data_IF_068708079971
#
_entry.id   IF_068708079971
#
_cell.length_a   1.000
_cell.length_b   1.000
_cell.length_c   1.000
_cell.angle_alpha   90.00
_cell.angle_beta   90.00
_cell.angle_gamma   90.00
#
_symmetry.space_group_name_H-M   'P 1'
#
loop_
_entity.id
_entity.type
_entity.pdbx_description
1 polymer ?
#
# COMPACT_ATOMS: atom_id res chain seq x y z
N UNK A 1 -56.61 -16.34 -0.50
CA UNK A 1 -56.38 -15.13 -1.77
C UNK A 1 -55.97 -14.58 -1.26
N UNK A 2 -54.28 -14.31 -1.50
CA UNK A 2 -53.67 -13.61 -2.45
C UNK A 2 -53.68 -11.35 -2.53
N UNK A 3 -53.10 -11.29 -2.26
CA UNK A 3 -51.66 -10.90 -2.76
C UNK A 3 -50.92 -9.91 -1.83
N UNK A 4 -49.40 -9.67 -2.24
CA UNK A 4 -48.43 -9.11 -2.13
C UNK A 4 -48.11 -8.07 -1.58
N UNK A 5 -47.53 -7.24 -0.45
CA UNK A 5 -46.02 -6.80 -0.59
C UNK A 5 -45.31 -6.20 -1.54
N UNK A 6 -44.65 -5.45 -1.25
CA UNK A 6 -44.11 -4.26 -1.78
C UNK A 6 -43.42 -3.39 -0.98
N UNK A 7 -42.05 -3.66 -0.74
CA UNK A 7 -40.71 -3.19 -0.15
C UNK A 7 -40.18 -2.28 -1.17
N UNK A 8 -40.16 -1.43 -0.98
CA UNK A 8 -39.23 -0.64 -2.30
C UNK A 8 -37.93 -0.64 -1.54
N UNK A 9 -37.56 -1.75 -2.82
CA UNK A 9 -35.47 -1.72 -2.37
C UNK A 9 -35.41 -0.63 -2.93
N UNK A 10 -34.88 0.80 -2.30
CA UNK A 10 -34.22 1.72 -2.68
C UNK A 10 -32.67 0.72 -2.72
N UNK A 11 -32.39 0.19 -4.01
CA UNK A 11 -31.09 -0.43 -4.39
C UNK A 11 -30.04 1.21 -4.68
N UNK A 12 -28.92 1.68 -4.16
CA UNK A 12 -28.84 2.80 -4.29
C UNK A 12 -27.29 1.84 -4.85
N UNK A 13 -27.54 1.93 -6.44
CA UNK A 13 -26.12 1.25 -7.29
C UNK A 13 -24.93 2.18 -6.72
N UNK A 14 -24.13 2.15 -5.84
CA UNK A 14 -22.71 2.28 -5.84
C UNK A 14 -21.81 1.92 -6.34
N UNK A 15 -21.62 2.99 -7.51
CA UNK A 15 -20.81 3.06 -8.72
C UNK A 15 -19.28 2.78 -7.87
N UNK A 16 -18.90 1.59 -8.42
CA UNK A 16 -17.19 1.55 -7.87
C UNK A 16 -16.77 2.02 -8.00
N UNK A 17 -16.32 2.85 -7.15
CA UNK A 17 -14.73 4.11 -7.50
C UNK A 17 -14.16 2.72 -6.70
N UNK A 18 -13.35 1.88 -7.53
CA UNK A 18 -11.72 1.30 -6.79
C UNK A 18 -10.61 2.14 -6.77
N UNK A 19 -11.00 2.72 -5.88
CA UNK A 19 -9.66 3.21 -4.97
C UNK A 19 -8.85 2.68 -4.28
N UNK A 20 -7.83 2.39 -4.49
CA UNK A 20 -7.41 0.81 -3.81
C UNK A 20 -7.56 1.29 -2.19
N UNK A 21 -8.13 -0.09 -1.84
CA UNK A 21 -8.70 -0.26 -0.43
C UNK A 21 -7.33 -0.61 0.20
N UNK A 22 -7.57 0.16 1.82
CA UNK A 22 -6.86 -0.54 2.81
C UNK A 22 -6.99 -1.97 2.70
N UNK A 23 -6.28 -2.73 3.45
CA UNK A 23 -6.41 -4.03 4.21
C UNK A 23 -7.09 -3.94 5.33
N UNK A 24 -8.15 -5.21 5.62
CA UNK A 24 -8.42 -5.13 6.99
C UNK A 24 -7.52 -5.00 7.91
N UNK A 25 -7.73 -4.36 9.38
CA UNK A 25 -6.65 -4.30 9.60
C UNK A 25 -6.39 -5.52 10.32
N UNK A 26 -7.09 -6.47 10.66
CA UNK A 26 -6.82 -7.76 11.38
C UNK A 26 -5.79 -8.56 10.13
N UNK A 27 -6.15 -8.46 8.59
CA UNK A 27 -5.55 -9.24 7.99
C UNK A 27 -4.01 -8.40 7.66
N UNK A 28 -4.09 -7.53 7.59
CA UNK A 28 -2.97 -6.11 7.72
C UNK A 28 -1.38 -6.74 8.86
N UNK A 29 -2.12 -7.08 10.08
CA UNK A 29 -1.12 -7.72 11.05
C UNK A 29 -0.17 -9.11 10.76
N UNK A 30 -0.79 -9.40 9.45
CA UNK A 30 0.05 -10.31 9.23
C UNK A 30 1.44 -10.01 8.53
N UNK A 31 0.88 -8.74 7.74
CA UNK A 31 2.41 -8.39 6.77
C UNK A 31 2.86 -7.36 7.59
N UNK A 32 2.53 -6.81 9.10
CA UNK A 32 3.27 -5.59 9.46
C UNK A 32 4.44 -6.03 10.10
N UNK A 33 4.48 -7.58 10.22
CA UNK A 33 6.18 -8.15 10.51
C UNK A 33 7.19 -7.48 9.67
N UNK A 34 6.44 -7.19 7.94
CA UNK A 34 6.95 -7.00 6.83
C UNK A 34 7.76 -5.88 7.05
N UNK A 35 6.16 -4.89 7.08
CA UNK A 35 6.92 -3.44 7.05
C UNK A 35 7.36 -2.96 8.59
N UNK A 36 8.03 -3.50 9.19
CA UNK A 36 8.74 -3.08 10.13
C UNK A 36 10.24 -3.77 10.02
N UNK A 37 10.34 -4.89 9.09
CA UNK A 37 11.51 -5.04 8.79
C UNK A 37 12.11 -3.68 7.80
N UNK A 38 10.88 -3.47 6.95
CA UNK A 38 11.54 -2.63 6.32
C UNK A 38 12.15 -1.14 6.73
N UNK A 39 11.17 -0.38 7.60
CA UNK A 39 11.71 0.72 8.74
C UNK A 39 13.08 0.06 9.01
N UNK A 40 13.31 -0.80 9.91
CA UNK A 40 14.32 -1.55 10.03
C UNK A 40 15.43 -1.32 9.37
N UNK A 41 15.19 -1.38 8.10
CA UNK A 41 16.29 -1.31 6.78
C UNK A 41 16.88 -0.21 6.78
N UNK A 42 15.54 0.95 6.59
CA UNK A 42 16.18 1.78 6.36
C UNK A 42 17.04 2.65 7.87
N UNK A 43 16.29 2.10 9.07
CA UNK A 43 17.17 2.75 9.92
C UNK A 43 18.29 2.11 9.84
N UNK A 44 19.05 0.67 9.57
CA UNK A 44 20.35 0.40 9.59
C UNK A 44 21.19 1.48 8.46
N UNK A 45 20.27 1.20 7.12
CA UNK A 45 20.91 2.08 5.93
C UNK A 45 21.90 3.55 6.25
N UNK A 46 20.56 4.15 7.11
CA UNK A 46 21.42 4.81 7.73
C UNK A 46 21.80 5.53 8.40
N UNK A 47 22.35 4.32 9.60
CA UNK A 47 23.10 4.26 11.00
C UNK A 47 22.57 5.23 11.77
N UNK A 48 23.96 5.64 12.12
CA UNK A 48 24.05 6.62 13.31
C UNK A 48 24.07 8.27 12.87
N UNK A 49 23.64 8.22 11.21
CA UNK A 49 23.57 9.37 10.66
C UNK A 49 21.61 10.15 10.46
N UNK A 50 21.38 9.18 10.85
CA UNK A 50 19.71 10.06 10.96
C UNK A 50 19.94 11.12 11.53
N UNK A 51 19.29 12.17 11.42
CA UNK A 51 18.90 13.37 11.88
C UNK A 51 17.93 13.19 12.65
N UNK A 52 17.24 14.29 13.53
CA UNK A 52 16.68 13.94 14.14
C UNK A 52 14.59 13.95 13.83
N UNK A 53 15.11 14.68 12.65
CA UNK A 53 13.55 14.92 11.49
C UNK A 53 13.80 13.26 11.01
N UNK A 54 14.70 12.85 10.31
CA UNK A 54 14.66 11.49 9.36
C UNK A 54 14.52 10.46 11.03
N UNK A 55 14.78 10.46 11.93
CA UNK A 55 14.47 10.09 13.11
C UNK A 55 12.79 9.68 13.31
N UNK A 56 12.43 11.17 13.70
CA UNK A 56 11.23 10.96 13.62
C UNK A 56 10.22 10.62 12.57
N UNK A 57 10.53 10.47 11.74
CA UNK A 57 9.75 9.65 10.28
C UNK A 57 9.73 8.39 10.37
N UNK A 58 10.96 7.45 10.68
CA UNK A 58 10.72 6.18 10.87
C UNK A 58 10.12 5.71 12.28
N UNK A 59 10.25 6.60 13.65
CA UNK A 59 9.45 6.62 14.28
C UNK A 59 7.60 6.53 13.79
N UNK A 60 7.26 7.37 13.21
CA UNK A 60 5.80 7.98 12.66
C UNK A 60 5.72 6.41 11.83
N UNK A 61 6.52 6.30 11.15
CA UNK A 61 6.21 4.77 10.26
C UNK A 61 5.62 3.99 11.11
N UNK A 62 6.84 3.71 12.27
CA UNK A 62 6.35 2.87 12.90
C UNK A 62 5.27 2.49 13.34
N UNK A 63 4.82 3.92 14.10
CA UNK A 63 3.54 4.03 14.83
C UNK A 63 2.05 3.43 14.05
N UNK A 64 2.73 4.23 12.88
CA UNK A 64 1.06 4.05 11.63
C UNK A 64 1.32 2.14 11.61
N UNK A 65 2.31 1.14 11.46
CA UNK A 65 2.60 -0.01 11.17
C UNK A 65 1.90 -0.39 13.07
N UNK A 66 2.49 -0.13 14.20
CA UNK A 66 1.86 -1.15 15.27
C UNK A 66 0.29 -0.31 15.39
N UNK A 67 -0.44 0.77 14.80
CA UNK A 67 -1.41 0.63 15.01
C UNK A 67 -2.51 0.64 14.45
N UNK A 68 -1.89 0.41 12.72
CA UNK A 68 -2.94 0.83 11.80
C UNK A 68 -3.59 2.20 11.58
N UNK A 69 -3.01 3.42 11.84
CA UNK A 69 -3.34 4.37 11.53
C UNK A 69 -3.18 4.68 9.92
N UNK A 70 -3.71 4.77 9.52
CA UNK A 70 -4.00 4.49 7.84
C UNK A 70 -4.64 6.06 7.71
N UNK A 71 -4.94 6.83 8.46
CA UNK A 71 -5.42 8.28 8.02
C UNK A 71 -4.15 9.46 8.06
N UNK A 72 -3.11 8.71 8.74
CA UNK A 72 -1.76 9.56 9.08
C UNK A 72 -0.55 9.39 8.22
N UNK A 73 -1.31 8.78 6.82
CA UNK A 73 -0.47 8.08 5.76
C UNK A 73 -0.02 9.36 4.77
N UNK A 74 -0.55 10.06 4.69
CA UNK A 74 -0.79 11.26 4.05
C UNK A 74 0.49 12.45 4.73
N UNK A 75 0.35 12.77 6.34
CA UNK A 75 1.45 12.74 6.76
C UNK A 75 2.65 12.65 7.17
N UNK A 76 2.68 11.17 7.01
CA UNK A 76 4.04 10.43 7.21
C UNK A 76 4.20 10.20 5.49
N UNK A 77 3.80 10.52 4.72
CA UNK A 77 4.54 10.99 3.23
C UNK A 77 4.82 12.32 3.16
N UNK A 78 4.19 13.16 3.28
CA UNK A 78 5.26 14.89 3.22
C UNK A 78 5.99 14.95 3.72
N UNK A 79 6.29 14.01 5.73
CA UNK A 79 7.38 14.34 6.50
C UNK A 79 8.44 13.78 6.16
N UNK A 80 8.28 12.61 5.39
CA UNK A 80 9.19 11.60 4.52
C UNK A 80 10.00 12.22 3.59
N UNK A 81 9.08 12.59 2.88
CA UNK A 81 9.44 13.36 1.48
C UNK A 81 10.56 15.11 2.44
N UNK A 82 9.88 15.58 3.59
CA UNK A 82 10.66 16.77 3.83
C UNK A 82 12.06 16.28 4.03
N UNK A 83 12.15 15.16 5.03
CA UNK A 83 13.20 14.66 6.17
C UNK A 83 14.22 13.80 4.73
N UNK A 84 13.74 13.18 4.03
CA UNK A 84 14.64 11.92 3.25
C UNK A 84 14.85 12.48 1.56
N UNK A 85 13.84 13.49 0.86
CA UNK A 85 13.64 13.52 -0.09
C UNK A 85 12.68 12.07 -0.80
N UNK A 86 12.06 12.57 -1.99
CA UNK A 86 11.31 11.45 -2.89
C UNK A 86 11.47 9.98 -3.06
N UNK A 87 12.39 9.96 -3.44
CA UNK A 87 13.43 9.15 -4.09
C UNK A 87 13.74 7.67 -2.81
N UNK A 88 14.33 8.54 -1.86
CA UNK A 88 14.72 8.10 -0.56
C UNK A 88 13.12 7.62 0.16
N UNK A 89 12.02 8.49 0.01
CA UNK A 89 11.27 8.01 0.74
C UNK A 89 10.03 7.06 0.02
N UNK A 90 10.44 6.78 -1.22
CA UNK A 90 9.70 5.82 -2.41
C UNK A 90 10.18 4.72 -1.72
N UNK A 91 11.92 4.13 -1.06
CA UNK A 91 12.25 3.12 -0.73
C UNK A 91 11.76 2.72 0.51
N UNK A 92 11.79 3.68 1.41
CA UNK A 92 11.03 3.55 2.85
C UNK A 92 9.88 2.91 2.65
N UNK A 93 9.17 4.18 2.30
CA UNK A 93 7.73 3.55 2.58
C UNK A 93 6.96 3.13 1.18
N UNK A 94 7.53 2.63 0.43
CA UNK A 94 7.20 1.40 -0.81
C UNK A 94 7.37 0.07 -0.61
N UNK A 95 6.91 -0.33 -1.02
CA UNK A 95 6.84 -2.11 -1.28
C UNK A 95 7.83 -1.98 -2.04
N UNK A 96 9.25 -2.79 -2.03
CA UNK A 96 10.51 -3.26 -3.07
C UNK A 96 9.78 -4.49 -3.53
N UNK A 97 8.95 -5.00 -3.17
CA UNK A 97 8.48 -6.35 -4.01
C UNK A 97 7.90 -5.94 -5.49
N UNK A 98 8.42 -5.07 -6.07
CA UNK A 98 8.87 -4.25 -7.53
C UNK A 98 9.56 -5.80 -8.43
N UNK A 99 9.28 -6.81 -7.93
CA UNK A 99 10.10 -8.51 -8.70
C UNK A 99 9.85 -7.90 -9.79
N UNK A 100 10.00 -7.62 -10.50
CA UNK A 100 10.05 -7.25 -12.13
C UNK A 100 10.19 -8.94 -12.33
N UNK A 101 8.73 -9.19 -12.97
CA UNK A 101 8.49 -10.37 -13.63
C UNK A 101 9.27 -10.48 -14.83
N UNK A 102 10.68 -10.34 -15.14
CA UNK A 102 11.52 -10.78 -16.30
C UNK A 102 11.28 -11.86 -16.43
N UNK A 103 10.59 -12.98 -17.31
CA UNK A 103 10.51 -14.34 -18.02
C UNK A 103 8.93 -14.41 -18.25
N UNK A 104 8.71 -14.68 -20.12
CA UNK A 104 7.93 -14.68 -20.44
C UNK A 104 6.68 -15.81 -20.11
N UNK A 105 6.50 -16.33 -19.23
CA UNK A 105 5.70 -16.91 -18.48
C UNK A 105 4.93 -17.08 -16.97
N UNK A 106 5.02 -16.12 -16.59
CA UNK A 106 4.28 -15.47 -14.97
C UNK A 106 3.21 -14.84 -15.54
N UNK A 107 2.43 -15.82 -14.51
CA UNK A 107 0.78 -15.19 -13.97
C UNK A 107 1.08 -13.55 -13.99
N UNK A 108 0.06 -12.88 -14.52
CA UNK A 108 -0.07 -11.82 -13.76
C UNK A 108 0.25 -10.74 -12.19
N UNK A 109 1.47 -11.28 -11.92
CA UNK A 109 1.62 -10.98 -10.46
C UNK A 109 1.15 -9.35 -9.98
N UNK A 110 0.21 -9.50 -9.65
CA UNK A 110 -0.35 -8.33 -8.53
C UNK A 110 0.40 -8.03 -7.83
N UNK A 111 0.94 -6.79 -8.06
CA UNK A 111 2.16 -6.51 -7.09
C UNK A 111 2.26 -5.30 -6.85
N UNK A 112 1.34 -4.48 -7.39
CA UNK A 112 1.20 -3.03 -6.81
C UNK A 112 -0.08 -2.63 -6.78
N UNK A 113 -0.18 -1.73 -6.04
CA UNK A 113 -1.97 -1.13 -5.77
C UNK A 113 -1.99 0.45 -6.52
N UNK A 114 -2.99 0.41 -7.27
CA UNK A 114 -3.43 2.23 -7.40
C UNK A 114 -3.85 3.05 -6.71
N UNK A 115 -3.97 2.95 -5.21
CA UNK A 115 -3.92 3.92 -4.23
C UNK A 115 -2.39 4.48 -3.88
N UNK A 116 -1.17 3.20 -4.38
CA UNK A 116 0.22 4.05 -4.08
C UNK A 116 0.67 3.40 -4.97
N UNK A 117 1.50 4.33 -6.27
CA UNK A 117 2.11 3.50 -7.22
C UNK A 117 3.84 3.58 -7.14
N UNK A 118 4.33 2.95 -6.89
CA UNK A 118 5.41 1.99 -6.86
C UNK A 118 6.14 1.85 -7.96
N UNK A 119 5.79 1.32 -9.01
CA UNK A 119 6.11 0.87 -10.01
C UNK A 119 7.77 1.28 -10.05
N UNK A 120 8.54 0.64 -10.68
CA UNK A 120 10.35 1.42 -11.12
C UNK A 120 10.22 1.94 -12.63
N UNK A 121 11.00 2.67 -12.77
CA UNK A 121 11.55 3.26 -14.28
C UNK A 121 9.89 4.13 -14.67
N UNK A 122 9.57 4.21 -15.63
CA UNK A 122 8.51 4.91 -16.51
C UNK A 122 7.26 3.67 -16.40
N UNK A 123 7.28 2.98 -15.67
CA UNK A 123 6.03 2.54 -15.49
C UNK A 123 4.86 2.81 -14.14
N UNK A 124 3.84 2.08 -14.88
CA UNK A 124 2.76 2.78 -13.66
C UNK A 124 2.32 1.42 -13.11
N UNK A 125 0.94 1.54 -11.93
CA UNK A 125 0.60 0.97 -11.43
C UNK A 125 -0.86 0.83 -12.04
N UNK A 126 -1.10 -0.28 -13.05
CA UNK A 126 -2.42 -0.41 -13.91
C UNK A 126 -3.38 -1.56 -13.25
N UNK A 127 -4.52 -1.09 -13.21
CA UNK A 127 -5.85 -1.66 -12.56
C UNK A 127 -5.74 -3.15 -14.13
N UNK A 128 -5.75 -4.14 -13.60
CA UNK A 128 -6.02 -5.05 -14.67
C UNK A 128 -6.89 -5.79 -14.58
N UNK A 129 -8.02 -6.86 -15.43
CA UNK A 129 -9.32 -7.58 -15.29
C UNK A 129 -8.80 -8.76 -14.83
N UNK A 130 -7.51 -8.90 -14.77
CA UNK A 130 -6.78 -9.95 -14.60
C UNK A 130 -6.17 -10.22 -13.06
N UNK A 131 -6.57 -8.85 -12.53
CA UNK A 131 -5.95 -8.79 -11.13
C UNK A 131 -6.74 -8.98 -10.12
N UNK A 132 -7.28 -10.11 -9.84
CA UNK A 132 -7.97 -9.61 -8.63
C UNK A 132 -7.47 -9.68 -7.08
N UNK A 133 -7.76 -8.57 -5.98
CA UNK A 133 -7.33 -8.25 -4.94
C UNK A 133 -6.64 -9.07 -4.42
N UNK A 134 -5.75 -9.20 -4.04
CA UNK A 134 -4.68 -10.41 -3.48
C UNK A 134 -4.19 -9.54 -1.66
N UNK A 135 -4.54 -11.24 -1.13
CA UNK A 135 -4.95 -11.12 -0.08
C UNK A 135 -3.67 -10.57 0.64
N UNK A 136 -2.58 -10.70 0.16
CA UNK A 136 -1.11 -9.67 0.42
C UNK A 136 -0.93 -8.22 0.28
N UNK A 137 -0.58 -7.89 1.36
CA UNK A 137 -0.16 -6.27 0.62
C UNK A 137 0.44 -5.91 0.33
N UNK A 138 0.61 -4.91 -0.18
CA UNK A 138 1.22 -3.80 -0.97
C UNK A 138 0.71 -1.90 -1.05
N UNK A 139 1.39 -1.02 -1.90
CA UNK A 139 1.71 0.08 -1.39
C UNK A 139 2.42 0.64 -0.29
N UNK A 140 1.98 1.63 0.35
CA UNK A 140 2.44 2.11 2.09
C UNK A 140 2.62 1.05 2.82
N UNK A 141 4.03 0.50 3.09
CA UNK A 141 3.94 0.15 4.16
C UNK A 141 3.19 -1.73 4.21
N UNK A 142 3.16 -1.47 3.17
CA UNK A 142 2.08 -2.74 2.55
C UNK A 142 0.42 -2.54 3.47
N UNK A 143 0.33 -1.53 3.02
CA UNK A 143 -1.24 -1.24 4.09
C UNK A 143 -2.04 -1.84 3.12
N UNK A 144 -2.12 -1.63 1.82
CA UNK A 144 -2.81 -1.69 0.86
C UNK A 144 -3.48 -3.26 0.38
N UNK A 145 -4.09 -3.24 -0.28
CA UNK A 145 -4.63 -4.93 -1.58
C UNK A 145 -3.53 -4.24 -2.35
N UNK A 146 -3.19 -5.45 -3.08
CA UNK A 146 -2.65 -5.05 -4.65
C UNK A 146 -3.78 -5.53 -5.42
N UNK A 147 -3.67 -4.62 -6.53
CA UNK A 147 -5.23 -4.87 -7.37
C UNK A 147 -4.73 -4.22 -8.68
N UNK A 148 -2.95 -4.27 -8.81
CA UNK A 148 -2.81 -4.41 -10.46
C UNK A 148 -1.70 -4.41 -10.77
N UNK A 149 -0.25 -4.03 -11.57
CA UNK A 149 0.46 -4.79 -12.64
C UNK A 149 1.26 -3.49 -12.76
N UNK A 150 2.42 -3.22 -12.73
CA UNK A 150 3.49 -2.08 -13.17
C UNK A 150 3.88 -2.73 -14.99
N UNK A 151 3.56 -1.94 -15.44
CA UNK A 151 3.30 -1.97 -16.93
C UNK A 151 3.70 -0.41 -17.62
#
# INVERSE_FOLDING_TARGET
MHYAILKNALILGMAAFSSAQFMERDQYFNEAPKARAHIDAARTRHGNNLSDAQAAVLNLADDVVNTFATKRIPELLTKCDEAFGSEECRLILGDASTESAGGLEKRATCGCSTGADYCDGSSSCNSNAACEYQARGCGHLFLMYCNGACR
#
